data_IF_335560607330
#
_entry.id   IF_335560607330
#
_cell.length_a   1.000
_cell.length_b   1.000
_cell.length_c   1.000
_cell.angle_alpha   90.00
_cell.angle_beta   90.00
_cell.angle_gamma   90.00
#
_symmetry.space_group_name_H-M   'P 1'
#
loop_
_entity.id
_entity.type
_entity.pdbx_description
1 polymer ?
#
# COMPACT_ATOMS: atom_id res chain seq x y z
N UNK A 1 1.31 12.65 -25.01
CA UNK A 1 0.87 12.67 -23.92
C UNK A 1 1.23 11.97 -22.46
N UNK A 2 1.40 12.99 -21.30
CA UNK A 2 2.22 12.36 -20.24
C UNK A 2 1.32 11.95 -19.63
N UNK A 3 2.10 10.34 -18.81
CA UNK A 3 1.50 9.79 -18.19
C UNK A 3 0.87 11.03 -16.64
N UNK A 4 -0.12 10.68 -15.89
CA UNK A 4 -0.15 11.27 -14.72
C UNK A 4 0.31 10.61 -13.81
N UNK A 5 0.95 11.09 -12.55
CA UNK A 5 1.55 10.47 -11.86
C UNK A 5 0.33 10.17 -10.29
N UNK A 6 0.71 9.22 -10.15
CA UNK A 6 -0.48 8.71 -8.97
C UNK A 6 -0.57 9.46 -7.35
N UNK A 7 -1.11 9.96 -7.28
CA UNK A 7 -0.82 10.95 -5.78
C UNK A 7 -1.19 10.27 -4.62
N UNK A 8 -0.39 9.78 -3.60
CA UNK A 8 -0.78 8.85 -2.86
C UNK A 8 -1.25 9.27 -2.19
N UNK A 9 -1.42 10.68 -1.43
CA UNK A 9 -1.95 11.42 -0.49
C UNK A 9 -3.73 11.39 -0.78
N UNK A 10 -4.12 11.25 -2.21
CA UNK A 10 -5.59 11.17 -2.41
C UNK A 10 -6.08 9.77 -2.05
N UNK A 11 -5.28 9.32 -1.60
CA UNK A 11 -5.90 7.53 -0.90
C UNK A 11 -5.39 7.57 0.55
N UNK A 12 -4.83 8.80 1.01
CA UNK A 12 -4.63 8.11 2.21
C UNK A 12 -3.22 7.71 2.78
N UNK A 13 -2.73 6.86 1.23
CA UNK A 13 -1.21 6.87 1.52
C UNK A 13 0.20 7.06 2.25
N UNK A 14 1.17 6.50 2.78
CA UNK A 14 2.31 7.36 2.90
C UNK A 14 2.77 7.99 1.76
N UNK A 15 3.92 8.96 2.01
CA UNK A 15 4.84 9.52 0.85
C UNK A 15 6.03 8.31 1.01
N UNK A 16 6.43 8.48 -0.38
CA UNK A 16 7.80 7.07 -0.58
C UNK A 16 7.28 6.23 -1.18
N UNK A 17 5.95 5.73 -1.49
CA UNK A 17 5.44 4.87 -2.22
C UNK A 17 6.11 4.94 -3.96
N UNK A 18 6.84 3.80 -4.32
CA UNK A 18 6.67 4.26 -5.86
C UNK A 18 5.87 4.06 -6.62
N UNK A 19 5.96 4.93 -7.71
CA UNK A 19 4.52 4.49 -8.52
C UNK A 19 4.07 2.78 -9.08
N UNK A 20 4.81 1.94 -9.15
CA UNK A 20 5.11 1.08 -9.56
C UNK A 20 4.34 0.27 -8.53
N UNK A 21 4.37 0.56 -6.79
CA UNK A 21 3.58 0.28 -5.78
C UNK A 21 2.14 0.73 -5.76
N UNK A 22 2.47 1.88 -6.17
CA UNK A 22 0.57 2.48 -5.87
C UNK A 22 -0.35 1.71 -6.97
N UNK A 23 0.44 1.94 -8.20
CA UNK A 23 -0.51 0.87 -9.41
C UNK A 23 -0.39 -0.43 -9.13
N UNK A 24 0.09 -1.04 -8.04
CA UNK A 24 -0.38 -2.23 -7.64
C UNK A 24 -1.00 -2.69 -6.73
N UNK A 25 -1.33 -1.74 -5.68
CA UNK A 25 -2.59 -1.36 -4.96
C UNK A 25 -3.83 -1.06 -5.49
N UNK A 26 -3.68 -0.23 -6.30
CA UNK A 26 -5.02 0.33 -7.03
C UNK A 26 -5.49 -0.65 -7.83
N UNK A 27 -4.57 -1.45 -8.30
CA UNK A 27 -5.35 -2.55 -9.00
C UNK A 27 -5.44 -3.54 -8.67
N UNK A 28 -5.22 -3.74 -7.34
CA UNK A 28 -5.62 -4.52 -7.06
C UNK A 28 -7.12 -4.43 -5.68
N UNK A 29 -7.38 -2.95 -5.85
CA UNK A 29 -8.79 -2.50 -5.57
C UNK A 29 -8.37 -1.84 -4.00
N UNK A 30 -7.05 -1.85 -3.84
CA UNK A 30 -6.99 -0.91 -2.21
C UNK A 30 -7.01 0.21 -2.79
N UNK A 31 -7.72 1.04 -2.67
CA UNK A 31 -8.07 2.55 -2.54
C UNK A 31 -8.22 3.24 -1.02
N UNK A 32 -7.47 2.44 -0.18
CA UNK A 32 -7.66 3.36 1.17
C UNK A 32 -6.48 2.36 2.16
N UNK A 33 -6.07 3.11 3.16
CA UNK A 33 -5.36 2.28 4.07
C UNK A 33 -5.80 1.57 4.92
N UNK A 34 -7.01 1.95 5.05
CA UNK A 34 -8.38 0.77 6.09
C UNK A 34 -8.08 -0.31 5.46
N UNK A 35 -8.48 -0.06 4.08
CA UNK A 35 -8.71 -1.98 3.32
C UNK A 35 -7.64 -2.86 3.57
N UNK A 36 -6.18 -2.35 3.97
CA UNK A 36 -4.90 -3.24 3.76
C UNK A 36 -4.97 -3.90 5.87
N UNK A 37 -5.88 -3.13 6.52
CA UNK A 37 -6.39 -4.05 8.09
C UNK A 37 -6.86 -5.39 7.54
N UNK A 38 -7.36 -5.59 6.58
CA UNK A 38 -7.79 -7.09 6.19
C UNK A 38 -6.71 -8.17 5.27
N UNK A 39 -5.74 -7.59 5.44
CA UNK A 39 -5.06 -7.96 4.20
C UNK A 39 -3.66 -8.08 4.55
N UNK A 40 -2.76 -9.73 4.20
CA UNK A 40 -1.35 -10.09 4.75
C UNK A 40 -0.84 -9.43 4.51
N UNK A 41 0.76 -8.75 4.91
CA UNK A 41 1.68 -8.75 4.14
C UNK A 41 1.75 -9.60 3.02
N UNK A 42 2.44 -10.92 3.39
CA UNK A 42 2.66 -11.86 2.90
C UNK A 42 2.05 -11.81 1.03
N UNK A 43 0.69 -11.54 1.40
CA UNK A 43 -0.06 -11.22 0.14
C UNK A 43 -0.04 -10.07 -0.91
N UNK A 44 0.11 -8.75 0.20
CA UNK A 44 1.07 -7.95 -0.67
C UNK A 44 2.21 -7.73 -1.59
N UNK A 45 3.28 -8.75 -0.72
CA UNK A 45 4.42 -8.66 -1.78
C UNK A 45 4.31 -9.47 -2.90
N UNK A 46 3.06 -10.45 -2.86
CA UNK A 46 2.80 -10.46 -4.23
C UNK A 46 2.26 -9.74 -5.53
N UNK A 47 1.87 -9.25 -5.55
CA UNK A 47 1.61 -7.97 -6.36
C UNK A 47 2.74 -7.64 -7.07
N UNK A 48 2.79 -7.82 -8.32
CA UNK A 48 3.71 -6.94 -9.32
C UNK A 48 3.48 -5.72 -8.76
N UNK A 49 5.04 -4.86 -8.37
CA UNK A 49 5.65 -3.82 -8.31
C UNK A 49 5.96 -3.38 -6.94
N UNK A 50 4.96 -4.62 -5.52
CA UNK A 50 5.54 -4.30 -4.76
C UNK A 50 6.07 -4.73 -4.14
N UNK A 51 7.20 -4.26 -3.12
CA UNK A 51 8.91 -4.81 -2.72
C UNK A 51 8.55 -4.87 -0.80
N UNK A 52 9.38 -5.24 -0.15
CA UNK A 52 9.77 -5.26 0.99
C UNK A 52 9.73 -2.98 1.34
N UNK A 53 10.04 -2.67 0.52
CA UNK A 53 10.55 -1.39 1.31
C UNK A 53 8.60 -0.36 1.21
N UNK A 54 8.40 -0.59 0.17
CA UNK A 54 6.51 0.28 0.37
C UNK A 54 5.90 -0.99 1.57
N UNK A 55 5.98 -1.87 1.91
CA UNK A 55 5.61 -3.06 3.14
C UNK A 55 6.21 -2.04 4.13
N UNK A 56 7.18 -1.95 4.56
CA UNK A 56 7.81 -0.77 5.47
C UNK A 56 6.68 0.68 5.30
N UNK A 57 6.84 0.91 4.27
CA UNK A 57 6.30 2.26 4.38
C UNK A 57 4.78 2.50 4.50
N UNK A 58 4.00 0.60 4.52
CA UNK A 58 2.87 1.17 4.60
C UNK A 58 2.48 0.45 5.81
N UNK A 59 3.11 -0.73 6.17
CA UNK A 59 3.28 -1.22 8.22
C UNK A 59 3.46 0.72 8.62
N UNK A 60 4.31 1.31 8.98
CA UNK A 60 4.46 2.67 9.85
C UNK A 60 3.41 3.54 9.46
N UNK A 61 2.46 3.61 8.25
CA UNK A 61 1.49 4.09 8.44
C UNK A 61 0.69 3.92 9.22
N UNK A 62 -0.23 2.07 9.12
CA UNK A 62 -1.07 1.80 9.61
C UNK A 62 -0.81 1.99 10.83
N UNK A 63 0.87 1.70 11.39
CA UNK A 63 0.97 1.22 12.82
C UNK A 63 0.11 3.08 13.82
N UNK A 64 0.88 4.01 12.65
CA UNK A 64 0.34 5.67 13.63
C UNK A 64 -0.83 5.51 13.38
N UNK A 65 -1.73 4.94 12.80
CA UNK A 65 -3.13 5.26 13.03
C UNK A 65 -3.71 4.22 13.99
N UNK A 66 -2.99 3.37 15.10
CA UNK A 66 -3.69 2.13 15.51
C UNK A 66 -3.88 1.26 15.12
N UNK A 67 -3.27 0.87 13.60
CA UNK A 67 -3.77 -0.16 13.11
C UNK A 67 -3.01 -1.03 12.60
N UNK A 68 -3.14 -2.22 12.08
CA UNK A 68 -1.73 -3.41 11.30
C UNK A 68 -2.73 -3.84 10.48
N UNK A 69 -1.77 -4.39 9.33
CA UNK A 69 -1.77 -5.78 8.54
C UNK A 69 -2.34 -6.68 9.55
N UNK A 70 -3.32 -7.80 8.59
CA UNK A 70 -3.90 -8.69 9.19
C UNK A 70 -3.24 -9.67 9.84
N UNK A 71 -3.17 -10.22 10.49
CA UNK A 71 -2.47 -11.28 11.32
C UNK A 71 -2.13 -12.88 10.36
N UNK A 72 -0.71 -12.85 10.23
CA UNK A 72 -0.71 -14.36 9.65
C UNK A 72 -0.85 -15.53 10.18
N UNK A 73 -1.40 -16.43 10.04
CA UNK A 73 -0.99 -17.08 10.80
C UNK A 73 -2.19 -18.24 11.50
#
# INVERSE_FOLDING_TARGET
MSEQKIDASEYGFPKGLSQPALRALLGAGYTSLDQLTTVKEADLLKLHGMGPKAIVLLRSALHARGQSFAEEG
#
